data_IF_439154040882
#
_entry.id   IF_439154040882
#
_cell.length_a   1.000
_cell.length_b   1.000
_cell.length_c   1.000
_cell.angle_alpha   90.00
_cell.angle_beta   90.00
_cell.angle_gamma   90.00
#
_symmetry.space_group_name_H-M   'P 1'
#
loop_
_entity.id
_entity.type
_entity.pdbx_description
1 polymer ?
#
# COMPACT_ATOMS: atom_id res chain seq x y z
N UNK A 1 5.13 6.40 -13.31
CA UNK A 1 5.54 6.49 -15.11
C UNK A 1 3.83 5.92 -15.73
N UNK A 2 3.76 4.94 -15.76
CA UNK A 2 1.96 4.23 -16.19
C UNK A 2 0.68 5.34 -15.99
N UNK A 3 0.70 5.28 -14.86
CA UNK A 3 -0.25 6.42 -14.29
C UNK A 3 -0.45 7.46 -15.18
N UNK A 4 0.72 8.18 -14.88
CA UNK A 4 1.15 9.82 -15.96
C UNK A 4 0.54 9.40 -16.92
N UNK A 5 1.27 8.36 -17.84
CA UNK A 5 0.97 8.11 -19.65
C UNK A 5 -0.33 7.77 -19.68
N UNK A 6 -1.18 7.10 -19.15
CA UNK A 6 -2.41 6.70 -19.90
C UNK A 6 -3.55 7.55 -18.55
N UNK A 7 -3.18 8.13 -17.76
CA UNK A 7 -3.74 9.23 -16.69
C UNK A 7 -4.77 8.38 -16.37
N UNK A 8 -5.00 6.91 -15.51
CA UNK A 8 -5.97 6.06 -15.07
C UNK A 8 -5.74 6.07 -13.41
N UNK A 9 -6.80 5.47 -13.18
CA UNK A 9 -7.21 5.26 -11.64
C UNK A 9 -5.93 4.19 -10.89
N UNK A 10 -5.31 4.38 -10.14
CA UNK A 10 -4.93 3.24 -9.57
C UNK A 10 -5.20 2.70 -8.53
N UNK A 11 -5.12 1.51 -8.26
CA UNK A 11 -5.52 0.78 -7.15
C UNK A 11 -3.67 0.17 -6.52
N UNK A 12 -3.72 1.00 -5.00
CA UNK A 12 -2.42 -0.24 -4.79
C UNK A 12 -2.76 -0.89 -3.36
N UNK A 13 -2.90 -2.51 -3.64
CA UNK A 13 -3.25 -3.61 -2.13
C UNK A 13 -1.87 -3.74 -1.02
N UNK A 14 -2.05 -3.46 -0.20
CA UNK A 14 -0.82 -3.78 1.12
C UNK A 14 -1.76 -5.10 1.47
N UNK A 15 -0.91 -6.16 1.43
CA UNK A 15 -0.56 -7.42 1.71
C UNK A 15 -0.41 -7.52 3.04
N UNK A 16 -1.06 -6.77 4.33
CA UNK A 16 -0.44 -7.32 5.44
C UNK A 16 -0.64 -8.34 5.85
N UNK A 17 -2.01 -9.01 5.63
CA UNK A 17 -2.69 -10.63 5.96
C UNK A 17 -1.43 -11.41 5.58
N UNK A 18 -0.99 -11.40 4.53
CA UNK A 18 0.14 -12.30 3.68
C UNK A 18 0.90 -12.65 4.73
N UNK A 19 1.70 -10.93 5.07
CA UNK A 19 2.99 -10.81 5.93
C UNK A 19 2.46 -11.18 7.23
N UNK A 20 1.91 -11.24 7.99
CA UNK A 20 1.50 -11.80 9.08
C UNK A 20 1.34 -13.52 8.88
N UNK A 21 0.93 -13.97 7.88
CA UNK A 21 0.64 -15.62 8.03
C UNK A 21 2.17 -16.32 7.40
N UNK A 22 3.19 -15.31 6.32
CA UNK A 22 4.04 -15.80 5.92
C UNK A 22 5.58 -15.50 6.78
N UNK A 23 5.71 -14.60 7.74
CA UNK A 23 6.55 -14.32 8.62
C UNK A 23 5.77 -14.22 10.18
N UNK A 24 7.26 -14.53 11.01
CA UNK A 24 6.60 -14.12 12.52
C UNK A 24 6.46 -12.91 13.16
N UNK A 25 5.56 -12.38 12.60
CA UNK A 25 5.35 -10.69 12.33
C UNK A 25 3.99 -10.84 13.28
N UNK A 26 3.85 -9.93 14.19
CA UNK A 26 2.79 -9.80 15.18
C UNK A 26 1.49 -9.19 14.28
N UNK A 27 0.55 -9.11 14.51
CA UNK A 27 -0.48 -8.20 13.63
C UNK A 27 -0.32 -6.77 13.84
N UNK A 28 -0.34 -6.14 14.74
CA UNK A 28 0.05 -4.51 14.98
C UNK A 28 1.23 -4.45 14.18
N UNK A 29 2.56 -4.94 14.58
CA UNK A 29 3.53 -5.13 13.62
C UNK A 29 3.39 -5.04 12.14
N UNK A 30 3.02 -5.43 11.47
CA UNK A 30 2.36 -6.33 9.77
C UNK A 30 1.36 -4.68 9.60
N UNK A 31 0.29 -4.38 10.83
CA UNK A 31 -0.09 -3.10 10.29
C UNK A 31 0.96 -1.85 10.17
N UNK A 32 1.24 -1.65 11.12
CA UNK A 32 2.59 -0.39 11.36
C UNK A 32 3.69 -0.70 10.36
N UNK A 33 4.11 -1.56 9.63
CA UNK A 33 4.35 -1.78 8.61
C UNK A 33 3.96 -1.24 7.03
N UNK A 34 2.76 -1.82 7.21
CA UNK A 34 1.73 -1.55 6.14
C UNK A 34 1.98 -0.11 6.18
N UNK A 35 1.33 0.60 6.93
CA UNK A 35 1.37 2.11 6.96
C UNK A 35 2.46 3.00 6.76
N UNK A 36 3.98 2.53 7.16
CA UNK A 36 4.73 2.76 6.69
C UNK A 36 5.35 3.20 5.68
N UNK A 37 4.86 1.64 4.88
CA UNK A 37 5.36 1.24 3.52
C UNK A 37 4.04 2.04 2.73
N UNK A 38 3.08 2.73 2.82
CA UNK A 38 1.91 3.36 2.49
C UNK A 38 2.80 4.66 2.24
N UNK A 39 3.34 5.47 3.22
CA UNK A 39 4.07 6.94 3.22
C UNK A 39 5.40 6.61 1.78
N UNK A 40 6.02 5.89 2.03
CA UNK A 40 7.15 5.70 1.03
C UNK A 40 6.41 5.37 -0.23
N UNK A 41 5.47 4.79 -0.56
CA UNK A 41 4.56 4.92 -2.02
C UNK A 41 4.60 6.14 -2.36
N UNK A 42 3.48 6.93 -1.49
CA UNK A 42 2.93 8.26 -1.64
C UNK A 42 4.13 9.19 -1.99
N UNK A 43 4.99 8.82 -1.36
CA UNK A 43 6.53 10.15 -1.93
C UNK A 43 7.03 9.52 -3.11
N UNK A 44 6.93 8.44 -3.70
CA UNK A 44 7.16 8.60 -5.31
C UNK A 44 6.14 9.26 -5.81
N UNK A 45 5.37 10.45 -5.65
CA UNK A 45 4.83 11.03 -6.54
C UNK A 45 3.43 10.63 -6.84
N UNK A 46 2.79 9.79 -6.90
CA UNK A 46 1.41 9.36 -7.51
C UNK A 46 0.06 10.30 -6.84
N UNK A 47 -0.41 10.26 -7.90
CA UNK A 47 -1.75 11.54 -8.14
C UNK A 47 -2.72 10.90 -6.89
N UNK A 48 -2.63 11.28 -5.80
CA UNK A 48 -3.66 11.13 -4.37
C UNK A 48 -4.99 11.46 -5.07
N UNK A 49 -5.78 12.07 -6.04
CA UNK A 49 -6.88 11.91 -6.52
C UNK A 49 -7.30 11.11 -7.53
N UNK A 50 -6.29 10.00 -7.85
CA UNK A 50 -6.39 8.90 -9.15
C UNK A 50 -5.18 7.57 -8.49
N UNK A 51 -5.47 7.69 -7.23
CA UNK A 51 -4.29 6.43 -6.11
C UNK A 51 -5.36 6.19 -4.77
N UNK A 52 -5.97 5.00 -5.24
CA UNK A 52 -6.42 4.57 -4.05
C UNK A 52 -5.42 3.32 -3.34
N UNK A 53 -5.08 3.65 -1.97
CA UNK A 53 -4.57 2.76 -1.43
C UNK A 53 -4.82 2.10 0.28
N UNK A 54 -5.12 1.02 -0.22
CA UNK A 54 -6.14 -0.05 1.11
C UNK A 54 -5.09 -1.20 1.62
N UNK A 55 -5.40 -1.32 2.75
CA UNK A 55 -5.12 -2.35 3.22
C UNK A 55 -5.98 -3.63 3.54
N UNK A 56 -5.49 -5.05 3.51
CA UNK A 56 -6.15 -5.94 3.57
C UNK A 56 -7.26 -6.24 5.33
N UNK A 57 -6.31 -5.52 5.86
CA UNK A 57 -7.10 -5.62 7.54
C UNK A 57 -7.87 -4.54 8.01
N UNK A 58 -8.15 -3.60 6.49
CA UNK A 58 -8.82 -2.33 7.17
C UNK A 58 -9.73 -2.47 6.01
#
# INVERSE_FOLDING_TARGET
YLQVVFDVPLVIQMTDDEKFMWKDLGLEEAHRLSYENAKDIVACGFDVNKTFTFSNLD
#
